data_IF_265488846199
#
_entry.id   IF_265488846199
#
_cell.length_a   1.000
_cell.length_b   1.000
_cell.length_c   1.000
_cell.angle_alpha   90.00
_cell.angle_beta   90.00
_cell.angle_gamma   90.00
#
_symmetry.space_group_name_H-M   'P 1'
#
loop_
_entity.id
_entity.type
_entity.pdbx_description
1 polymer ?
#
# COMPACT_ATOMS: atom_id res chain seq x y z
N UNK A 1 -0.65 -20.47 0.23
CA UNK A 1 -0.85 -19.63 1.76
C UNK A 1 0.34 -18.44 1.80
N UNK A 2 -0.85 -17.41 2.58
CA UNK A 2 0.14 -16.37 2.80
C UNK A 2 1.19 -16.92 3.94
N UNK A 3 2.30 -16.25 3.89
CA UNK A 3 3.40 -16.73 4.82
C UNK A 3 3.17 -16.90 6.70
N UNK A 4 3.86 -17.08 7.53
CA UNK A 4 3.59 -17.26 8.68
C UNK A 4 3.48 -15.59 9.51
N UNK A 5 4.23 -14.72 8.34
CA UNK A 5 4.65 -13.29 8.85
C UNK A 5 4.02 -12.70 8.23
N UNK A 6 2.61 -12.65 6.97
CA UNK A 6 1.71 -12.04 6.65
C UNK A 6 0.71 -12.09 7.62
N UNK A 7 0.56 -13.20 8.17
CA UNK A 7 -0.70 -14.10 9.04
C UNK A 7 0.00 -13.31 10.49
N UNK A 8 0.63 -13.20 10.92
CA UNK A 8 1.18 -12.29 12.10
C UNK A 8 0.72 -10.57 12.00
N UNK A 9 1.22 -10.05 10.79
CA UNK A 9 0.89 -8.95 10.81
C UNK A 9 -0.57 -8.22 10.46
N UNK A 10 -1.52 -9.53 9.59
CA UNK A 10 -2.76 -9.35 9.73
C UNK A 10 -3.35 -9.30 10.88
N UNK A 11 -2.85 -10.07 11.75
CA UNK A 11 -3.71 -10.42 12.92
C UNK A 11 -3.71 -9.05 14.10
N UNK A 12 -2.14 -8.47 14.00
CA UNK A 12 -1.98 -7.20 14.28
C UNK A 12 -2.54 -6.02 14.16
N UNK A 13 -2.63 -6.15 13.09
CA UNK A 13 -3.27 -4.91 12.28
C UNK A 13 -4.63 -5.07 12.57
N UNK A 14 -5.38 -6.35 12.37
CA UNK A 14 -6.70 -6.18 12.87
C UNK A 14 -6.78 -5.88 14.57
N UNK A 15 -6.23 -5.76 15.55
CA UNK A 15 -6.19 -5.43 16.57
C UNK A 15 -6.38 -3.45 16.70
N UNK A 16 -6.08 -3.19 15.86
CA UNK A 16 -5.74 -1.86 16.26
C UNK A 16 -6.74 -1.27 15.06
N UNK A 17 -7.17 -1.56 14.55
CA UNK A 17 -8.63 -1.16 13.30
C UNK A 17 -9.84 -1.80 14.12
N UNK A 18 -10.27 -0.54 13.97
CA UNK A 18 -12.49 -0.49 15.08
C UNK A 18 -12.95 -0.40 14.11
N UNK A 19 -12.85 0.66 12.85
CA UNK A 19 -14.04 0.58 12.31
C UNK A 19 -13.44 0.84 10.91
N UNK A 20 -13.97 0.90 9.61
CA UNK A 20 -13.82 1.00 8.26
C UNK A 20 -12.95 2.53 7.86
N UNK A 21 -12.42 2.63 7.34
CA UNK A 21 -11.66 3.79 6.77
C UNK A 21 -10.05 3.92 6.79
N UNK A 22 -9.37 5.09 6.23
CA UNK A 22 -8.03 5.06 6.90
C UNK A 22 -7.92 5.70 8.64
N UNK A 23 -6.73 5.20 9.11
CA UNK A 23 -6.82 5.49 10.28
C UNK A 23 -5.26 5.77 10.65
N UNK A 24 -5.23 6.69 11.43
CA UNK A 24 -3.77 7.41 11.64
C UNK A 24 -3.61 6.89 12.88
N UNK A 25 -2.07 6.47 12.95
CA UNK A 25 -1.32 5.70 14.40
C UNK A 25 -0.99 6.72 14.77
N UNK A 26 -0.05 6.38 16.02
CA UNK A 26 0.50 7.14 17.17
C UNK A 26 1.91 7.43 16.04
N UNK A 27 2.27 6.29 15.33
CA UNK A 27 3.75 6.67 14.50
C UNK A 27 2.65 7.37 13.10
N UNK A 28 3.39 8.80 12.58
CA UNK A 28 2.78 9.27 11.90
C UNK A 28 2.87 9.32 10.66
N UNK A 29 4.31 8.98 10.10
CA UNK A 29 4.26 8.30 8.54
C UNK A 29 3.26 6.18 8.60
N UNK A 30 3.01 6.24 9.28
CA UNK A 30 2.19 5.04 9.68
C UNK A 30 0.51 4.70 9.53
N UNK A 31 -0.12 4.35 8.50
CA UNK A 31 -1.69 4.68 8.44
C UNK A 31 -1.79 3.02 8.48
N UNK A 32 -2.98 2.67 9.40
CA UNK A 32 -3.89 1.84 8.59
C UNK A 32 -5.40 1.97 7.87
N UNK A 33 -5.33 1.25 7.06
CA UNK A 33 -6.39 0.77 6.35
C UNK A 33 -7.76 -0.15 6.00
N UNK A 34 -9.11 -0.05 6.68
CA UNK A 34 -9.86 -1.25 6.71
C UNK A 34 -11.19 -1.00 5.73
N UNK A 35 -11.54 -1.66 5.01
CA UNK A 35 -12.81 -1.54 4.14
C UNK A 35 -13.75 -3.09 4.40
N UNK A 36 -14.83 -3.29 4.91
CA UNK A 36 -15.36 -4.07 5.09
C UNK A 36 -16.11 -4.70 3.99
N UNK A 37 -16.56 -4.12 2.47
CA UNK A 37 -16.75 -3.99 1.32
C UNK A 37 -15.94 -3.31 0.60
N UNK A 38 -16.49 -4.06 -0.57
CA UNK A 38 -15.81 -3.28 -1.71
C UNK A 38 -16.25 -1.92 -2.06
N UNK A 39 -15.72 -1.05 -2.74
CA UNK A 39 -15.86 0.31 -2.55
C UNK A 39 -15.69 1.04 -3.98
N UNK A 40 -16.30 2.04 -4.66
CA UNK A 40 -16.38 2.84 -5.35
C UNK A 40 -15.12 2.93 -5.44
N UNK A 41 -15.05 3.66 -7.21
CA UNK A 41 -13.59 4.34 -7.77
C UNK A 41 -13.87 5.08 -6.92
N UNK A 42 -12.70 5.76 -6.50
CA UNK A 42 -12.16 7.17 -5.44
C UNK A 42 -10.57 7.98 -6.17
N UNK A 43 -10.76 9.23 -6.54
CA UNK A 43 -9.85 9.86 -7.30
C UNK A 43 -8.94 10.66 -6.06
N UNK A 44 -7.55 10.10 -6.04
CA UNK A 44 -6.96 11.12 -4.80
C UNK A 44 -5.33 11.45 -5.50
N UNK A 45 -4.89 12.44 -4.58
CA UNK A 45 -3.61 12.35 -4.87
C UNK A 45 -2.85 11.33 -3.80
N UNK A 46 -1.88 11.21 -4.50
CA UNK A 46 -1.09 9.76 -3.68
C UNK A 46 0.48 10.86 -3.05
N UNK A 47 0.56 10.51 -2.27
CA UNK A 47 1.83 11.46 -1.56
C UNK A 47 3.17 9.44 -1.68
N UNK A 48 4.27 9.70 -1.66
CA UNK A 48 4.76 8.85 -1.77
C UNK A 48 4.80 7.75 -0.83
N UNK A 49 4.69 6.56 -1.29
CA UNK A 49 4.46 5.13 0.21
C UNK A 49 4.71 4.31 -0.21
N UNK A 50 4.93 3.45 0.53
CA UNK A 50 4.73 1.58 0.62
C UNK A 50 3.86 1.35 1.15
N UNK A 51 2.77 0.53 -0.04
CA UNK A 51 1.39 0.11 1.02
C UNK A 51 1.27 -1.38 0.66
N UNK A 52 0.78 -1.72 1.35
CA UNK A 52 0.71 -3.52 1.92
C UNK A 52 -0.48 -3.78 2.64
N UNK A 53 -1.20 -4.88 1.32
CA UNK A 53 -2.57 -5.43 1.55
C UNK A 53 -2.10 -6.77 2.32
N UNK A 54 -2.68 -6.92 3.60
CA UNK A 54 -2.79 -8.30 4.17
C UNK A 54 -3.71 -9.11 4.25
N UNK A 55 -4.92 -8.64 3.61
CA UNK A 55 -6.54 -9.03 3.53
C UNK A 55 -6.89 -8.72 2.78
N UNK A 56 -7.70 -9.56 1.72
CA UNK A 56 -8.50 -8.74 0.40
C UNK A 56 -7.87 -8.28 -0.80
N UNK A 57 -8.04 -7.51 -1.34
CA UNK A 57 -7.53 -6.80 -2.77
C UNK A 57 -7.77 -5.40 -2.95
N UNK A 58 -6.70 -4.77 -3.30
CA UNK A 58 -6.89 -3.26 -3.92
C UNK A 58 -6.69 -3.39 -5.34
N UNK A 59 -7.20 -1.88 -5.83
CA UNK A 59 -6.95 -1.66 -7.61
C UNK A 59 -6.81 -0.36 -7.40
N UNK A 60 -5.47 0.02 -8.27
CA UNK A 60 -5.18 1.59 -8.44
C UNK A 60 -5.14 2.18 -9.95
N UNK A 61 -5.64 2.98 -10.81
CA UNK A 61 -5.57 3.16 -11.93
C UNK A 61 -4.72 4.15 -12.12
N UNK A 62 -3.36 4.37 -12.74
CA UNK A 62 -2.50 5.76 -12.66
C UNK A 62 -2.50 5.82 -14.76
N UNK A 63 -3.01 6.96 -14.57
CA UNK A 63 -2.72 6.99 -16.07
C UNK A 63 -3.95 6.25 -16.97
N UNK A 64 -3.50 5.27 -18.15
CA UNK A 64 -4.35 3.94 -18.34
C UNK A 64 -3.71 2.90 -17.50
N UNK A 65 -3.15 2.64 -17.03
CA UNK A 65 -3.08 1.33 -16.38
C UNK A 65 -3.37 1.49 -15.10
N UNK A 66 -3.95 -0.29 -14.75
CA UNK A 66 -4.74 -0.31 -14.01
C UNK A 66 -3.30 -1.48 -13.10
N UNK A 67 -3.90 -1.35 -11.76
CA UNK A 67 -2.36 -2.24 -11.09
C UNK A 67 -3.54 -2.72 -10.02
N UNK A 68 -3.72 -3.99 -10.05
CA UNK A 68 -4.30 -4.81 -8.76
C UNK A 68 -3.48 -5.85 -8.09
N UNK A 69 -3.46 -5.34 -6.43
CA UNK A 69 -2.55 -5.97 -5.71
C UNK A 69 -3.26 -6.75 -4.33
N UNK A 70 -2.83 -7.71 -3.82
CA UNK A 70 -3.30 -8.59 -3.09
C UNK A 70 -2.32 -9.23 -1.81
N UNK A 71 -2.88 -9.85 -0.70
CA UNK A 71 -1.56 -9.63 0.26
C UNK A 71 -0.10 -10.73 -0.09
N UNK A 72 -0.43 -11.04 -1.33
CA UNK A 72 1.50 -11.30 -2.03
C UNK A 72 2.23 -10.80 -2.78
N UNK A 73 1.52 -9.04 -2.63
CA UNK A 73 2.18 -8.08 -3.88
C UNK A 73 2.21 -6.85 -2.48
N UNK A 74 2.81 -5.92 -3.16
CA UNK A 74 3.49 -4.37 -2.06
C UNK A 74 3.13 -3.23 -3.48
N UNK A 75 2.67 -2.36 -3.19
CA UNK A 75 2.42 -0.77 -3.87
C UNK A 75 3.53 -0.13 -3.26
N UNK A 76 4.52 0.18 -4.34
CA UNK A 76 5.15 1.36 -4.02
C UNK A 76 4.95 2.48 -5.13
N UNK A 77 4.50 3.66 -4.32
CA UNK A 77 4.41 4.79 -5.19
C UNK A 77 5.30 5.89 -4.31
N UNK A 78 6.53 6.58 -5.67
CA UNK A 78 7.65 7.32 -5.48
C UNK A 78 7.71 8.39 -5.73
N UNK A 79 6.45 9.45 -6.14
CA UNK A 79 6.29 10.79 -5.99
C UNK A 79 4.99 10.85 -5.77
N UNK A 80 4.76 12.25 -5.72
CA UNK A 80 3.22 12.60 -5.83
C UNK A 80 2.29 12.42 -6.97
N UNK A 81 1.61 11.69 -7.16
CA UNK A 81 0.64 12.07 -8.24
C UNK A 81 -1.30 11.45 -8.52
N UNK A 82 -1.68 11.83 -9.38
CA UNK A 82 -3.27 11.70 -8.81
C UNK A 82 -3.63 10.22 -9.45
N UNK A 83 -4.16 9.51 -9.03
CA UNK A 83 -4.67 8.05 -9.31
C UNK A 83 -6.33 7.69 -8.59
N UNK A 84 -6.68 6.40 -9.73
CA UNK A 84 -8.05 6.42 -9.09
C UNK A 84 -7.69 5.33 -8.01
N UNK A 85 -8.56 5.08 -7.30
CA UNK A 85 -8.19 3.73 -6.29
C UNK A 85 -9.84 3.19 -5.28
N UNK A 86 -9.71 1.61 -5.75
CA UNK A 86 -10.41 0.99 -5.09
C UNK A 86 -10.25 0.02 -4.08
N UNK A 87 -10.78 -0.54 -3.53
CA UNK A 87 -11.06 -2.16 -2.70
C UNK A 87 -11.65 -3.03 -3.81
N UNK A 88 -10.97 -3.87 -4.09
CA UNK A 88 -12.05 -4.70 -4.85
C UNK A 88 -12.37 -5.82 -4.93
N UNK A 89 -11.50 -6.11 -3.47
CA UNK A 89 -11.93 -7.55 -2.58
C UNK A 89 -12.50 -7.57 -1.05
N UNK A 90 -13.48 -7.43 -0.73
CA UNK A 90 -13.58 -7.13 0.73
C UNK A 90 -15.06 -7.82 1.02
N UNK A 91 -15.19 -8.26 2.50
CA UNK A 91 -16.51 -8.74 3.27
C UNK A 91 -16.03 -8.45 4.29
N UNK A 92 -17.81 -8.75 5.24
CA UNK A 92 -17.53 -8.87 6.71
C UNK A 92 -16.74 -9.24 7.23
N UNK A 93 -17.01 -11.05 6.64
CA UNK A 93 -16.08 -11.95 6.94
C UNK A 93 -14.45 -11.79 6.80
N UNK A 94 -14.22 -11.13 5.46
CA UNK A 94 -12.74 -11.28 5.18
C UNK A 94 -12.83 -9.77 4.49
N UNK A 95 -12.38 -8.76 5.49
CA UNK A 95 -12.10 -7.18 5.31
C UNK A 95 -10.98 -6.91 4.63
N UNK A 96 -10.90 -6.40 3.50
CA UNK A 96 -9.81 -6.36 3.09
C UNK A 96 -9.16 -4.93 4.52
N UNK A 97 -7.82 -5.31 4.55
CA UNK A 97 -6.72 -4.49 5.60
C UNK A 97 -5.57 -4.05 4.94
N UNK A 98 -5.18 -3.08 5.27
CA UNK A 98 -3.74 -2.71 4.81
C UNK A 98 -3.22 -1.60 5.39
N UNK A 99 -1.77 -1.92 5.52
CA UNK A 99 -0.89 -0.63 5.99
C UNK A 99 -0.41 0.33 5.29
N UNK A 100 -0.20 1.50 5.30
CA UNK A 100 0.72 2.26 4.31
C UNK A 100 1.55 3.02 5.08
N UNK A 101 2.90 3.17 4.87
CA UNK A 101 4.05 3.69 5.14
C UNK A 101 4.28 4.89 4.30
N UNK A 102 4.40 6.16 4.89
CA UNK A 102 4.66 7.07 4.01
C UNK A 102 6.04 7.29 4.03
N UNK A 103 6.23 7.16 2.79
CA UNK A 103 7.59 7.46 2.45
C UNK A 103 8.00 9.12 2.46
N UNK A 104 9.29 9.64 3.31
CA UNK A 104 9.60 10.67 3.50
C UNK A 104 11.23 11.16 2.54
N UNK A 105 11.37 11.91 2.19
CA UNK A 105 12.57 11.73 1.09
C UNK A 105 13.56 12.05 2.03
N UNK A 106 14.03 12.49 2.55
CA UNK A 106 15.42 12.26 3.50
C UNK A 106 15.83 10.90 3.75
N UNK A 107 14.41 10.47 4.79
CA UNK A 107 14.86 9.30 5.16
C UNK A 107 15.41 8.16 4.04
N UNK A 108 14.61 8.44 2.74
CA UNK A 108 15.05 7.38 1.45
C UNK A 108 16.81 8.29 0.94
N UNK A 109 16.51 9.50 0.96
CA UNK A 109 18.10 9.73 0.91
C UNK A 109 19.51 9.27 1.74
N UNK A 110 18.93 9.07 3.38
CA UNK A 110 19.87 8.90 4.06
C UNK A 110 20.24 7.17 4.05
N UNK A 111 19.15 6.29 3.52
CA UNK A 111 18.95 4.84 3.01
C UNK A 111 19.71 4.37 1.98
N UNK A 112 19.87 5.26 0.99
CA UNK A 112 20.64 5.54 0.00
C UNK A 112 22.52 5.58 -0.03
N UNK A 113 22.64 6.66 0.63
CA UNK A 113 24.00 7.29 1.49
C UNK A 113 24.33 6.24 2.24
N UNK A 114 23.41 5.54 3.16
CA UNK A 114 24.03 4.26 3.72
C UNK A 114 24.49 3.22 3.25
N UNK A 115 24.75 2.56 2.20
CA UNK A 115 25.32 1.89 0.97
C UNK A 115 24.09 0.83 0.30
N UNK A 116 23.07 1.17 0.03
CA UNK A 116 22.20 0.40 -0.65
C UNK A 116 22.86 0.06 -2.38
N UNK A 117 23.45 -0.95 -2.54
CA UNK A 117 23.50 -1.05 -4.53
C UNK A 117 22.80 -0.52 -5.07
N UNK A 118 22.22 0.44 -5.54
CA UNK A 118 21.59 1.16 -6.22
C UNK A 118 21.76 0.18 -7.62
N UNK A 119 20.62 -0.50 -8.21
CA UNK A 119 20.79 -1.44 -9.88
C UNK A 119 20.68 0.63 -10.60
N UNK A 120 21.49 -0.15 -11.72
CA UNK A 120 21.10 0.79 -12.86
C UNK A 120 19.55 1.59 -12.84
N UNK A 121 19.38 2.82 -12.84
CA UNK A 121 18.13 3.57 -13.13
C UNK A 121 17.88 2.69 -14.43
N UNK A 122 16.47 1.74 -14.52
CA UNK A 122 15.62 1.77 -15.57
C UNK A 122 15.13 2.50 -16.20
N UNK A 123 14.75 2.58 -17.20
CA UNK A 123 14.23 3.70 -17.92
C UNK A 123 12.63 4.46 -16.99
N UNK A 124 12.58 5.75 -17.45
CA UNK A 124 11.38 6.00 -16.43
C UNK A 124 9.96 5.45 -16.06
N UNK A 125 10.21 4.92 -14.71
CA UNK A 125 8.84 4.69 -14.54
C UNK A 125 8.14 5.66 -14.46
N UNK A 126 6.77 4.94 -14.37
CA UNK A 126 5.59 6.03 -14.35
C UNK A 126 5.56 6.31 -12.52
N UNK A 127 6.56 6.26 -11.90
CA UNK A 127 6.61 6.24 -10.35
C UNK A 127 6.16 5.21 -9.67
N UNK A 128 5.14 4.32 -10.13
CA UNK A 128 4.33 3.42 -9.44
C UNK A 128 4.76 1.92 -9.57
N UNK A 129 4.78 0.95 -8.63
CA UNK A 129 5.01 -0.44 -8.83
C UNK A 129 4.33 -0.83 -7.93
N UNK A 130 3.86 -2.54 -8.58
CA UNK A 130 3.42 -3.56 -7.77
C UNK A 130 4.96 -4.48 -7.67
N UNK A 131 4.98 -5.56 -6.58
CA UNK A 131 5.96 -6.46 -6.68
C UNK A 131 5.61 -7.41 -7.32
N UNK A 132 5.90 -8.23 -7.92
CA UNK A 132 5.82 -9.83 -8.54
C UNK A 132 4.65 -10.20 -7.31
N UNK A 133 4.08 -11.34 -7.78
CA UNK A 133 2.97 -12.05 -7.00
C UNK A 133 4.25 -13.67 -6.71
#
# INVERSE_FOLDING_TARGET
MPSRELNELSSALQSHIQSDGLLETAVRELKLFRASTPTEEETVVYDPCLCVVVQGAKEIVVGQKTYHYNPSQSLLVSVDMPATTRVAEASQESPCVALVVRLQSNVVADLLAEGTVVGSPGPPGNGVGVTPA
#
